data_IF_152982955731
#
_entry.id   IF_152982955731
#
_cell.length_a   1.000
_cell.length_b   1.000
_cell.length_c   1.000
_cell.angle_alpha   90.00
_cell.angle_beta   90.00
_cell.angle_gamma   90.00
#
_symmetry.space_group_name_H-M   'P 1'
#
loop_
_entity.id
_entity.type
_entity.pdbx_description
1 polymer ?
#
# COMPACT_ATOMS: atom_id res chain seq x y z
N UNK A 1 -4.62 2.27 7.53
CA UNK A 1 -5.11 1.49 5.90
C UNK A 1 -4.33 -0.07 6.57
N UNK A 2 -5.17 -0.93 5.98
CA UNK A 2 -4.74 -2.66 5.75
C UNK A 2 -5.95 -3.33 5.71
N UNK A 3 -5.85 -4.31 5.35
CA UNK A 3 -6.82 -5.81 5.28
C UNK A 3 -8.33 -5.84 5.76
N UNK A 4 -8.35 -4.57 7.47
CA UNK A 4 -9.87 -4.43 7.51
C UNK A 4 -10.93 -3.19 7.41
N UNK A 5 -9.94 -2.67 6.41
CA UNK A 5 -10.54 -1.13 5.87
C UNK A 5 -11.45 -1.75 4.65
N UNK A 6 -12.35 -0.94 4.37
CA UNK A 6 -13.00 -1.19 2.61
C UNK A 6 -12.57 -0.79 1.65
N UNK A 7 -11.65 -1.60 0.96
CA UNK A 7 -10.14 -1.11 -0.10
C UNK A 7 -11.30 -1.62 -1.48
N UNK A 8 -10.74 -1.28 -2.30
CA UNK A 8 -10.84 -1.45 -3.73
C UNK A 8 -9.84 -2.49 -4.00
N UNK A 9 -10.30 -3.75 -4.92
CA UNK A 9 -9.10 -4.90 -5.18
C UNK A 9 -9.32 -4.59 -6.84
N UNK A 10 -8.08 -5.33 -7.47
CA UNK A 10 -8.00 -5.29 -8.87
C UNK A 10 -9.06 -6.46 -8.82
N UNK A 11 -9.54 -6.55 -10.51
CA UNK A 11 -9.99 -7.62 -10.66
C UNK A 11 -9.22 -9.24 -11.10
N UNK A 12 -7.51 -9.17 -10.35
CA UNK A 12 -6.03 -10.06 -10.39
C UNK A 12 -6.99 -10.24 -8.84
N UNK A 13 -7.87 -9.64 -8.26
CA UNK A 13 -7.41 -9.96 -6.62
C UNK A 13 -6.28 -9.13 -5.65
N UNK A 14 -4.86 -8.26 -6.52
CA UNK A 14 -4.37 -7.66 -5.98
C UNK A 14 -4.82 -6.34 -5.80
N UNK A 15 -4.06 -5.80 -4.67
CA UNK A 15 -4.25 -4.03 -4.31
C UNK A 15 -3.45 -3.40 -4.52
N UNK A 16 -4.03 -2.32 -5.37
CA UNK A 16 -3.31 -0.94 -5.57
C UNK A 16 -3.27 0.46 -4.19
N UNK A 17 -2.11 0.63 -3.83
CA UNK A 17 -2.10 1.56 -3.04
C UNK A 17 -1.68 3.37 -3.32
N UNK A 18 -2.26 3.81 -3.36
CA UNK A 18 -1.84 5.38 -3.90
C UNK A 18 -1.49 5.90 -2.66
N UNK A 19 -0.08 6.57 -2.72
CA UNK A 19 0.96 7.65 -1.58
C UNK A 19 1.04 8.89 -2.50
N UNK A 20 0.13 9.42 -1.99
CA UNK A 20 0.08 11.07 -2.94
C UNK A 20 0.08 12.20 -1.73
N UNK A 21 0.34 13.59 -2.03
CA UNK A 21 -0.39 14.35 -0.93
C UNK A 21 -1.46 15.23 -1.44
N UNK A 22 -1.80 14.61 -3.07
CA UNK A 22 -3.04 15.68 -3.33
C UNK A 22 -3.96 14.03 -3.35
N UNK A 23 -5.27 14.65 -3.05
CA UNK A 23 -6.28 13.86 -3.04
C UNK A 23 -6.86 13.56 -4.51
N UNK A 24 -6.93 12.42 -4.55
CA UNK A 24 -6.82 10.76 -6.08
C UNK A 24 -8.30 12.03 -6.63
N UNK A 25 -8.94 11.28 -7.78
CA UNK A 25 -10.28 11.10 -7.98
C UNK A 25 -10.82 9.96 -6.93
N UNK A 26 -12.07 10.06 -7.19
CA UNK A 26 -13.03 9.34 -5.92
C UNK A 26 -12.54 8.08 -5.62
N UNK A 27 -12.95 7.47 -7.01
CA UNK A 27 -12.31 6.17 -7.50
C UNK A 27 -11.02 4.86 -6.22
N UNK A 28 -10.70 6.15 -5.97
CA UNK A 28 -9.12 5.40 -5.57
C UNK A 28 -9.17 6.13 -4.40
N UNK A 29 -10.22 6.68 -3.63
CA UNK A 29 -9.95 7.42 -2.52
C UNK A 29 -9.67 6.12 -1.42
N UNK A 30 -10.45 5.30 -1.39
CA UNK A 30 -10.38 3.92 -0.45
C UNK A 30 -9.03 3.31 -0.57
N UNK A 31 -8.02 3.94 -1.37
CA UNK A 31 -6.80 3.07 -1.81
C UNK A 31 -5.66 4.33 -1.31
N UNK A 32 -6.06 5.39 -0.93
CA UNK A 32 -5.26 6.47 -0.87
C UNK A 32 -4.76 6.88 0.77
N UNK A 33 -3.47 6.91 0.53
CA UNK A 33 -2.85 7.53 2.08
C UNK A 33 -2.33 8.44 1.46
N UNK A 34 -2.67 9.70 2.41
CA UNK A 34 -1.86 10.96 2.25
C UNK A 34 -0.32 10.99 2.83
N UNK A 35 0.13 11.69 1.77
CA UNK A 35 1.73 12.13 2.28
C UNK A 35 2.57 13.39 2.22
N UNK A 36 3.27 13.70 3.07
CA UNK A 36 3.70 15.35 2.81
C UNK A 36 4.18 15.59 1.11
N UNK A 37 3.90 16.81 0.65
CA UNK A 37 4.24 17.36 -0.30
C UNK A 37 5.76 17.53 -0.90
N UNK A 38 6.85 17.81 0.45
CA UNK A 38 8.39 17.56 0.72
C UNK A 38 8.76 16.84 1.99
N UNK A 39 9.72 16.74 1.83
CA UNK A 39 10.89 15.77 2.45
C UNK A 39 10.74 14.37 2.22
N UNK A 40 11.41 13.98 3.38
CA UNK A 40 11.40 12.21 3.70
C UNK A 40 9.52 11.46 3.75
N UNK A 41 9.09 10.33 3.39
CA UNK A 41 8.40 9.22 3.38
C UNK A 41 9.13 8.34 4.12
N UNK A 42 8.44 7.57 4.99
CA UNK A 42 8.77 6.51 5.67
C UNK A 42 7.24 5.47 5.33
N UNK A 43 7.82 4.44 5.03
CA UNK A 43 6.34 3.27 4.53
C UNK A 43 6.79 2.41 5.80
N UNK A 44 5.82 1.93 6.38
CA UNK A 44 5.62 0.34 7.05
C UNK A 44 4.74 -0.12 6.86
N UNK A 45 5.03 -1.82 6.53
CA UNK A 45 4.15 -2.38 6.53
C UNK A 45 4.01 -3.36 7.43
N UNK A 46 2.97 -3.61 7.99
CA UNK A 46 2.30 -4.92 9.17
C UNK A 46 2.07 -6.08 8.72
N UNK A 47 2.58 -7.27 8.68
CA UNK A 47 2.07 -8.42 8.89
C UNK A 47 1.96 -9.03 10.18
N UNK A 48 0.51 -9.44 10.38
CA UNK A 48 0.03 -10.21 11.80
C UNK A 48 -0.51 -11.56 11.38
N UNK A 49 0.54 -12.64 12.02
CA UNK A 49 0.84 -14.20 11.64
C UNK A 49 0.94 -14.26 10.64
N UNK A 50 2.69 -13.83 10.14
CA UNK A 50 2.89 -13.88 8.82
C UNK A 50 3.37 -15.53 8.14
N UNK A 51 3.39 -16.02 7.21
CA UNK A 51 4.18 -17.14 6.91
C UNK A 51 5.17 -17.36 6.90
N UNK A 52 6.00 -19.16 7.46
CA UNK A 52 7.59 -18.52 7.17
C UNK A 52 7.96 -17.98 6.14
N UNK A 53 7.93 -17.87 5.29
CA UNK A 53 8.02 -17.51 3.81
C UNK A 53 8.88 -15.67 3.99
N UNK A 54 7.94 -15.27 4.74
CA UNK A 54 7.91 -13.79 5.28
C UNK A 54 9.10 -13.46 6.23
N UNK A 55 9.05 -14.51 7.16
CA UNK A 55 9.84 -14.79 7.77
C UNK A 55 11.72 -14.89 7.85
N UNK A 56 11.53 -16.04 6.95
CA UNK A 56 13.06 -16.29 6.20
C UNK A 56 13.46 -15.56 5.60
N UNK A 57 12.58 -14.67 4.68
CA UNK A 57 13.24 -13.79 3.67
C UNK A 57 12.92 -14.47 2.21
N UNK A 58 12.30 -15.63 2.12
CA UNK A 58 11.85 -16.11 0.87
C UNK A 58 10.15 -15.46 0.27
N UNK A 59 9.67 -14.68 0.81
CA UNK A 59 8.83 -13.66 0.20
C UNK A 59 9.32 -12.16 0.60
N UNK A 60 9.31 -11.18 -0.52
CA UNK A 60 9.56 -10.26 -0.56
C UNK A 60 8.26 -9.09 -0.45
N UNK A 61 8.28 -7.85 0.34
CA UNK A 61 7.13 -7.27 -0.12
C UNK A 61 7.04 -6.44 -1.19
N UNK A 62 6.10 -6.10 -1.97
CA UNK A 62 5.81 -5.24 -3.43
C UNK A 62 6.63 -4.28 -3.37
N UNK A 63 7.34 -3.77 -4.06
CA UNK A 63 8.35 -3.04 -4.23
C UNK A 63 7.21 -1.50 -4.73
N UNK A 64 7.64 -0.09 -3.92
CA UNK A 64 7.07 0.89 -3.94
C UNK A 64 7.63 1.88 -5.51
N UNK A 65 6.47 1.86 -6.42
CA UNK A 65 7.07 2.46 -7.74
C UNK A 65 6.09 3.79 -7.92
N UNK A 66 7.01 4.67 -8.23
CA UNK A 66 6.93 6.08 -8.50
C UNK A 66 6.10 6.26 -9.71
N UNK A 67 4.98 6.27 -9.34
CA UNK A 67 4.26 6.33 -10.63
C UNK A 67 3.97 7.64 -11.54
N UNK A 68 4.44 8.34 -12.79
CA UNK A 68 4.51 9.62 -13.53
C UNK A 68 3.44 10.14 -13.82
#
# INVERSE_FOLDING_TARGET
MGDRDDLKYNDDGSLDLYIQHKRPEANKVSNWLPAPASGTLGLTMRLYAPQAAALDGRWIPPAIRKVK
#
